data_IF_759501711459
#
_entry.id   IF_759501711459
#
_cell.length_a   1.000
_cell.length_b   1.000
_cell.length_c   1.000
_cell.angle_alpha   90.00
_cell.angle_beta   90.00
_cell.angle_gamma   90.00
#
_symmetry.space_group_name_H-M   'P 1'
#
loop_
_entity.id
_entity.type
_entity.pdbx_description
1 polymer ?
#
# COMPACT_ATOMS: atom_id res chain seq x y z
N UNK A 1 -30.33 8.19 -5.39
CA UNK A 1 -29.03 7.96 -4.11
C UNK A 1 -27.58 8.05 -4.87
N UNK A 2 -26.65 9.10 -4.20
CA UNK A 2 -25.24 9.16 -5.03
C UNK A 2 -24.47 8.03 -5.14
N UNK A 3 -23.90 7.72 -6.32
CA UNK A 3 -22.85 6.91 -5.89
C UNK A 3 -21.70 7.12 -4.94
N UNK A 4 -21.81 6.48 -4.23
CA UNK A 4 -20.27 7.03 -3.47
C UNK A 4 -19.42 6.15 -4.28
N UNK A 5 -18.42 7.27 -4.41
CA UNK A 5 -16.85 6.74 -5.53
C UNK A 5 -16.14 6.01 -4.41
N UNK A 6 -15.53 5.02 -4.97
CA UNK A 6 -14.99 3.74 -4.69
C UNK A 6 -13.36 4.17 -5.12
N UNK A 7 -12.40 4.64 -4.63
CA UNK A 7 -11.41 4.86 -4.67
C UNK A 7 -10.43 3.62 -4.58
N UNK A 8 -9.58 3.79 -5.49
CA UNK A 8 -8.35 2.43 -5.24
C UNK A 8 -7.12 3.00 -5.39
N UNK A 9 -5.98 2.01 -4.49
CA UNK A 9 -4.89 3.17 -4.23
C UNK A 9 -4.17 1.91 -4.53
N UNK A 10 -2.99 1.81 -4.92
CA UNK A 10 -2.10 0.70 -4.71
C UNK A 10 -0.40 1.59 -4.34
N UNK A 11 -0.54 0.86 -2.52
CA UNK A 11 0.92 1.63 -2.09
C UNK A 11 2.05 0.59 -1.77
N UNK A 12 3.29 0.86 -2.80
CA UNK A 12 4.29 0.11 -2.79
C UNK A 12 5.41 1.10 -1.41
N UNK A 13 5.53 -0.12 -0.81
CA UNK A 13 6.63 0.56 1.09
C UNK A 13 7.72 -0.33 0.73
N UNK A 14 9.07 0.49 1.03
CA UNK A 14 9.93 -0.61 1.31
C UNK A 14 10.49 0.02 2.70
N UNK A 15 9.86 -1.11 3.86
CA UNK A 15 10.07 -1.79 4.92
C UNK A 15 11.66 -2.05 5.61
N UNK A 16 12.37 -2.30 4.64
CA UNK A 16 13.61 -2.88 4.91
C UNK A 16 14.86 -1.51 5.72
N UNK A 17 14.53 -0.41 5.05
CA UNK A 17 15.54 1.02 5.76
C UNK A 17 14.15 2.00 6.38
N UNK A 18 13.12 1.43 6.48
CA UNK A 18 12.61 3.05 7.73
C UNK A 18 12.07 2.44 8.85
N UNK A 19 11.46 3.48 9.25
CA UNK A 19 11.20 2.99 10.89
C UNK A 19 9.31 2.59 10.96
N UNK A 20 9.15 1.64 11.94
CA UNK A 20 7.56 1.55 12.14
C UNK A 20 7.10 2.76 11.83
N UNK A 21 7.46 3.83 12.50
CA UNK A 21 6.63 5.19 12.59
C UNK A 21 6.24 5.94 10.75
N UNK A 22 7.49 5.86 10.06
CA UNK A 22 7.13 5.54 8.78
C UNK A 22 6.49 4.80 8.17
N UNK A 23 6.53 4.00 8.57
CA UNK A 23 5.53 2.91 7.99
C UNK A 23 3.58 3.19 7.97
N UNK A 24 3.67 3.47 9.59
CA UNK A 24 2.26 3.85 9.90
C UNK A 24 1.79 5.33 9.15
N UNK A 25 2.60 5.94 9.10
CA UNK A 25 2.41 7.50 8.70
C UNK A 25 2.30 7.48 7.33
N UNK A 26 2.89 6.35 6.44
CA UNK A 26 2.52 5.90 4.91
C UNK A 26 0.89 5.31 4.88
N UNK A 27 1.18 4.76 5.30
CA UNK A 27 -0.34 3.85 5.46
C UNK A 27 -1.18 4.38 5.85
N UNK A 28 -1.13 5.37 6.82
CA UNK A 28 -2.34 6.01 7.23
C UNK A 28 -2.88 7.29 6.54
N UNK A 29 -1.73 7.47 5.90
CA UNK A 29 -1.11 8.94 4.41
C UNK A 29 -2.36 8.35 2.82
N UNK A 30 -1.95 7.24 2.84
CA UNK A 30 -2.71 6.05 1.90
C UNK A 30 -4.26 5.87 2.46
N UNK A 31 -4.39 5.43 3.47
CA UNK A 31 -5.67 5.01 3.72
C UNK A 31 -6.76 6.34 3.75
N UNK A 32 -6.27 7.62 4.26
CA UNK A 32 -7.05 8.66 4.21
C UNK A 32 -7.38 9.14 2.75
N UNK A 33 -6.57 8.54 2.28
CA UNK A 33 -6.77 9.06 0.39
C UNK A 33 -7.41 8.40 -0.36
N UNK A 34 -7.31 7.23 -0.38
CA UNK A 34 -8.66 5.91 -0.58
C UNK A 34 -10.30 6.64 -0.11
N UNK A 35 -10.22 6.86 1.42
CA UNK A 35 -11.84 7.12 1.76
C UNK A 35 -12.14 6.06 1.60
N UNK A 36 -13.65 6.34 2.78
CA UNK A 36 -14.58 5.41 3.13
C UNK A 36 -15.07 4.55 1.72
N UNK A 37 -15.12 3.30 1.99
CA UNK A 37 -15.37 2.33 0.99
C UNK A 37 -15.00 2.12 -0.31
N UNK A 38 -13.41 2.59 0.03
CA UNK A 38 -12.31 2.63 -1.27
C UNK A 38 -11.18 0.74 -0.84
N UNK A 39 -10.53 1.00 -1.69
CA UNK A 39 -9.57 -0.14 -1.49
C UNK A 39 -8.18 0.08 -1.48
N UNK A 40 -7.50 -0.06 -1.00
CA UNK A 40 -6.30 0.09 -0.45
C UNK A 40 -4.97 -1.50 -0.54
N UNK A 41 -4.26 -1.55 -1.64
CA UNK A 41 -3.38 -2.77 -1.95
C UNK A 41 -1.98 -2.23 -1.47
N UNK A 42 -1.44 -2.82 -1.08
CA UNK A 42 -0.12 -3.04 -0.27
C UNK A 42 0.99 -3.77 -0.62
N UNK A 43 2.04 -3.37 -1.34
CA UNK A 43 3.13 -4.15 -1.88
C UNK A 43 4.10 -3.52 -1.01
N UNK A 44 4.72 -4.55 -0.04
CA UNK A 44 6.07 -4.68 0.48
C UNK A 44 7.12 -5.28 -0.16
N UNK A 45 8.11 -4.49 -0.01
CA UNK A 45 9.23 -4.63 0.14
C UNK A 45 10.07 -4.89 1.17
N UNK A 46 10.41 -6.15 1.54
CA UNK A 46 11.26 -6.82 3.02
C UNK A 46 12.46 -7.31 3.01
N UNK A 47 13.04 -6.98 4.18
CA UNK A 47 14.08 -7.41 4.24
C UNK A 47 14.11 -8.56 4.95
N UNK A 48 15.63 -9.81 4.65
CA UNK A 48 15.33 -11.00 4.96
C UNK A 48 15.11 -11.24 6.62
N UNK A 49 16.08 -9.70 7.10
CA UNK A 49 16.42 -9.57 8.33
C UNK A 49 15.06 -9.07 9.47
N UNK A 50 14.42 -8.51 8.79
CA UNK A 50 13.10 -7.50 9.17
C UNK A 50 12.62 -8.76 10.42
N UNK A 51 12.42 -8.30 11.69
CA UNK A 51 11.39 -8.53 12.66
C UNK A 51 9.81 -8.15 12.17
N UNK A 52 9.72 -9.88 11.75
CA UNK A 52 8.52 -9.95 11.31
C UNK A 52 7.14 -9.68 12.49
N UNK A 53 7.29 -10.35 13.71
CA UNK A 53 6.75 -10.18 14.76
C UNK A 53 6.12 -8.51 15.17
N UNK A 54 6.95 -8.25 14.98
CA UNK A 54 6.83 -6.26 14.98
C UNK A 54 6.18 -5.78 14.01
N UNK A 55 6.37 -6.02 13.03
CA UNK A 55 6.29 -5.26 11.49
C UNK A 55 4.77 -5.89 11.46
N UNK A 56 4.03 -6.97 11.72
CA UNK A 56 2.54 -7.84 11.69
C UNK A 56 2.23 -6.95 12.68
N UNK A 57 2.23 -7.00 13.55
CA UNK A 57 1.79 -5.90 14.86
C UNK A 57 1.37 -4.94 14.84
N UNK A 58 2.26 -4.05 14.00
CA UNK A 58 2.12 -2.73 13.68
C UNK A 58 1.01 -2.64 12.82
N UNK A 59 1.06 -3.60 11.34
CA UNK A 59 0.23 -3.45 10.55
C UNK A 59 -1.12 -4.05 10.95
N UNK A 60 -1.82 -4.86 11.93
CA UNK A 60 -2.78 -5.29 12.49
C UNK A 60 -3.57 -4.25 13.21
N UNK A 61 -2.34 -3.39 13.68
CA UNK A 61 -3.21 -2.00 14.15
C UNK A 61 -3.46 -0.89 13.20
N UNK A 62 -2.74 -0.87 12.25
CA UNK A 62 -3.37 0.11 11.43
C UNK A 62 -4.25 -0.48 10.59
N UNK A 63 -5.04 -1.79 10.49
CA UNK A 63 -5.85 -2.25 10.10
C UNK A 63 -6.92 -2.35 10.92
N UNK A 64 -6.88 -2.17 12.41
CA UNK A 64 -8.21 -2.71 12.73
C UNK A 64 -8.40 -1.26 12.96
N UNK A 65 -7.22 -0.02 12.98
CA UNK A 65 -8.15 1.06 13.31
C UNK A 65 -8.52 1.56 12.22
N UNK A 66 -9.27 1.24 11.13
CA UNK A 66 -9.60 1.52 9.36
C UNK A 66 -10.39 0.48 8.89
N UNK A 67 -11.22 0.60 9.63
CA UNK A 67 -12.32 -1.05 9.25
C UNK A 67 -13.44 0.07 7.83
N UNK A 68 -12.82 1.23 7.90
CA UNK A 68 -13.87 1.66 6.34
C UNK A 68 -13.18 1.37 5.24
N UNK A 69 -11.89 0.63 4.58
CA UNK A 69 -10.88 0.64 3.71
C UNK A 69 -10.57 -0.71 3.75
N UNK A 70 -10.90 -1.58 2.47
CA UNK A 70 -10.64 -2.59 2.16
C UNK A 70 -9.08 -2.68 1.88
N UNK A 71 -7.84 -3.35 2.97
CA UNK A 71 -6.73 -3.34 2.69
C UNK A 71 -6.09 -5.08 2.41
N UNK A 72 -5.28 -4.72 1.12
CA UNK A 72 -4.86 -6.04 0.55
C UNK A 72 -3.26 -5.86 0.43
N UNK A 73 -2.78 -6.81 1.66
CA UNK A 73 -1.27 -6.49 1.61
C UNK A 73 -0.32 -7.78 0.74
N UNK A 74 0.53 -7.19 0.20
CA UNK A 74 1.31 -8.33 -0.47
C UNK A 74 2.94 -8.06 0.04
N UNK A 75 3.30 -9.38 0.20
CA UNK A 75 4.89 -9.25 0.83
C UNK A 75 5.95 -9.60 -0.41
N UNK A 76 7.32 -9.28 -0.46
CA UNK A 76 7.94 -9.29 -1.60
C UNK A 76 9.13 -9.52 -1.17
N UNK A 77 10.56 -10.27 -1.39
CA UNK A 77 12.02 -10.36 -1.29
C UNK A 77 12.71 -9.84 -2.39
N UNK A 78 11.66 -8.99 -3.51
CA UNK A 78 12.43 -8.65 -4.62
C UNK A 78 11.64 -7.51 -5.67
N UNK A 79 11.88 -6.57 -5.90
CA UNK A 79 11.92 -5.36 -6.29
C UNK A 79 11.38 -5.70 -7.76
N UNK A 80 11.61 -6.89 -8.87
CA UNK A 80 11.08 -6.97 -9.69
C UNK A 80 10.00 -8.04 -9.19
N UNK A 81 9.72 -8.33 -8.58
CA UNK A 81 7.92 -9.36 -8.01
C UNK A 81 7.25 -8.03 -8.10
N UNK A 82 7.53 -6.92 -7.42
CA UNK A 82 6.94 -5.67 -7.00
C UNK A 82 6.57 -5.39 -8.23
N UNK A 83 7.54 -4.95 -9.33
CA UNK A 83 6.80 -4.87 -10.73
C UNK A 83 6.29 -5.30 -11.29
N UNK A 84 6.21 -6.70 -11.09
CA UNK A 84 5.50 -7.87 -12.26
C UNK A 84 3.96 -8.02 -11.51
N UNK A 85 3.93 -7.99 -10.25
CA UNK A 85 2.40 -7.64 -9.44
C UNK A 85 2.14 -6.09 -9.61
N UNK A 86 2.76 -4.84 -9.91
CA UNK A 86 1.85 -3.91 -10.42
C UNK A 86 1.16 -3.92 -12.20
N UNK A 87 1.77 -4.39 -12.58
CA UNK A 87 1.45 -5.10 -14.01
C UNK A 87 0.11 -5.80 -13.44
N UNK A 88 -0.26 -6.65 -12.76
CA UNK A 88 -1.84 -7.26 -12.45
C UNK A 88 -2.64 -6.43 -12.50
N UNK A 89 -3.69 -6.25 -13.18
CA UNK A 89 -4.88 -5.16 -12.47
C UNK A 89 -5.93 -6.14 -11.62
N UNK A 90 -5.31 -6.00 -10.06
CA UNK A 90 -6.21 -6.86 -8.96
C UNK A 90 -7.21 -6.46 -8.01
N UNK A 91 -7.20 -4.87 -8.65
CA UNK A 91 -8.58 -4.04 -7.77
C UNK A 91 -9.38 -3.88 -8.98
N UNK A 92 -10.67 -4.61 -8.56
CA UNK A 92 -11.78 -4.22 -9.23
C UNK A 92 -13.15 -3.31 -8.75
N UNK A 93 -13.84 -2.58 -10.15
CA UNK A 93 -15.11 -1.96 -9.23
C UNK A 93 -14.48 -0.52 -8.69
N UNK A 94 -13.57 -0.28 -9.09
CA UNK A 94 -13.56 1.53 -8.49
C UNK A 94 -13.16 2.62 -9.36
N UNK A 95 -13.56 3.28 -9.23
CA UNK A 95 -13.72 5.00 -9.83
C UNK A 95 -12.86 5.31 -10.30
N UNK A 96 -11.94 5.26 -9.27
CA UNK A 96 -9.99 5.85 -9.63
C UNK A 96 -9.23 4.91 -9.12
N UNK A 97 -7.68 4.74 -9.66
CA UNK A 97 -6.73 4.30 -9.84
C UNK A 97 -5.53 5.05 -9.45
N UNK A 98 -4.97 5.23 -8.46
CA UNK A 98 -3.44 5.60 -7.96
C UNK A 98 -2.66 4.58 -7.87
N UNK A 99 -1.23 4.96 -7.74
CA UNK A 99 0.24 4.43 -7.23
C UNK A 99 0.75 5.47 -6.34
N UNK A 100 1.70 4.61 -4.95
CA UNK A 100 1.76 5.60 -3.97
C UNK A 100 3.10 4.38 -4.08
N UNK A 101 4.36 5.12 -3.69
CA UNK A 101 5.30 4.81 -3.87
C UNK A 101 6.78 5.74 -2.55
N UNK A 102 7.04 4.60 -1.76
CA UNK A 102 8.41 4.90 -0.59
C UNK A 102 9.62 4.98 -1.62
N UNK A 103 9.78 4.34 -2.40
CA UNK A 103 11.13 3.74 -3.50
C UNK A 103 10.67 4.43 -4.83
N UNK A 104 11.91 4.62 -5.51
CA UNK A 104 11.99 4.72 -7.07
C UNK A 104 11.57 3.38 -7.65
N UNK A 105 10.26 3.68 -8.36
CA UNK A 105 9.68 2.34 -9.57
C UNK A 105 10.75 2.96 -10.70
N UNK A 106 10.97 1.97 -11.52
CA UNK A 106 10.83 2.22 -13.00
C UNK A 106 9.68 3.27 -14.10
N UNK A 107 10.20 3.79 -15.13
CA UNK A 107 9.40 4.74 -15.47
C UNK A 107 8.40 4.55 -16.30
N UNK A 108 8.43 3.36 -16.47
CA UNK A 108 7.25 2.60 -16.94
C UNK A 108 6.02 3.06 -15.74
N UNK A 109 6.20 3.33 -14.82
CA UNK A 109 5.01 2.90 -13.94
C UNK A 109 4.34 4.90 -13.50
N UNK A 110 3.54 4.69 -13.50
CA UNK A 110 2.79 6.29 -13.55
C UNK A 110 2.33 6.02 -11.63
N UNK A 111 3.46 6.97 -10.85
CA UNK A 111 2.77 6.82 -9.35
C UNK A 111 3.63 8.17 -8.55
N UNK A 112 2.90 8.74 -7.55
CA UNK A 112 3.58 9.33 -6.81
C UNK A 112 4.65 9.08 -6.10
N UNK A 113 5.64 9.57 -6.03
CA UNK A 113 6.51 9.07 -4.75
C UNK A 113 6.57 10.06 -3.72
N UNK A 114 6.29 9.39 -2.23
CA UNK A 114 6.40 9.65 -1.09
C UNK A 114 7.63 10.07 -0.42
N UNK A 115 8.01 11.33 0.10
CA UNK A 115 9.09 11.88 0.80
C UNK A 115 9.06 11.06 1.98
#
# INVERSE_FOLDING_TARGET
MRKVQKNCLTLVVDVCNDTLDRFKGVMNAAIRRVGFGGALRVLVYKCRELDFNKYIRELNSVIANNFSVSIFVYEFDDLNAIVNELNKNMLHGCDSYGVLSTIDLPASINYEKLK
#
